data_IF_216461966452
#
_entry.id   IF_216461966452
#
_cell.length_a   1.000
_cell.length_b   1.000
_cell.length_c   1.000
_cell.angle_alpha   90.00
_cell.angle_beta   90.00
_cell.angle_gamma   90.00
#
_symmetry.space_group_name_H-M   'P 1'
#
loop_
_entity.id
_entity.type
_entity.pdbx_description
1 polymer ?
#
# COMPACT_ATOMS: atom_id res chain seq x y z
N UNK A 1 30.08 39.77 -4.53
CA UNK A 1 29.62 40.62 -5.00
C UNK A 1 27.83 40.54 -5.19
N UNK A 2 27.41 39.71 -6.53
CA UNK A 2 26.92 39.13 -6.94
C UNK A 2 26.51 38.35 -5.80
N UNK A 3 26.24 37.22 -5.10
CA UNK A 3 26.22 36.51 -4.06
C UNK A 3 25.32 37.33 -2.86
N UNK A 4 26.06 38.68 -2.40
CA UNK A 4 25.41 39.13 -1.34
C UNK A 4 24.11 39.98 -1.83
N UNK A 5 23.69 40.38 -2.98
CA UNK A 5 23.26 41.04 -3.80
C UNK A 5 21.34 40.10 -3.84
N UNK A 6 21.67 38.81 -3.73
CA UNK A 6 20.90 37.74 -4.20
C UNK A 6 20.22 37.37 -2.31
N UNK A 7 21.14 37.91 -1.44
CA UNK A 7 20.52 37.77 -0.23
C UNK A 7 19.45 38.46 0.28
N UNK A 8 19.12 39.78 -0.31
CA UNK A 8 18.56 41.12 -0.09
C UNK A 8 17.01 40.55 -0.74
N UNK A 9 16.88 39.72 -1.52
CA UNK A 9 15.77 39.31 -2.10
C UNK A 9 14.18 38.74 -1.54
N UNK A 10 13.05 39.36 -1.95
CA UNK A 10 11.55 39.49 -1.36
C UNK A 10 11.19 38.14 -0.88
N UNK A 11 10.80 38.33 0.12
CA UNK A 11 10.22 36.85 0.60
C UNK A 11 9.45 35.73 -0.55
N UNK A 12 8.92 36.46 -1.79
CA UNK A 12 8.34 35.99 -2.93
C UNK A 12 9.39 35.34 -3.46
N UNK A 13 10.61 36.03 -4.01
CA UNK A 13 11.93 35.30 -4.85
C UNK A 13 12.07 34.13 -3.89
N UNK A 14 12.55 34.25 -2.74
CA UNK A 14 12.88 32.80 -1.28
C UNK A 14 12.09 31.79 -2.48
N UNK A 15 10.57 32.44 -2.03
CA UNK A 15 9.90 31.10 -2.32
C UNK A 15 9.39 30.30 -3.43
N UNK A 16 9.86 31.28 -4.42
CA UNK A 16 9.87 30.84 -5.96
C UNK A 16 10.95 29.96 -6.25
N UNK A 17 12.15 30.56 -5.67
CA UNK A 17 13.08 29.44 -6.04
C UNK A 17 13.16 28.27 -5.17
N UNK A 18 12.54 28.17 -3.66
CA UNK A 18 12.72 26.58 -3.20
C UNK A 18 11.47 25.92 -4.01
N UNK A 19 10.08 26.75 -4.25
CA UNK A 19 9.07 26.03 -5.11
C UNK A 19 9.81 25.49 -6.59
N UNK A 20 10.53 26.21 -7.24
CA UNK A 20 10.96 25.71 -8.41
C UNK A 20 12.11 24.55 -8.12
N UNK A 21 13.25 24.79 -6.95
CA UNK A 21 14.01 23.52 -6.32
C UNK A 21 13.30 22.27 -6.19
N UNK A 22 12.16 22.23 -5.53
CA UNK A 22 11.31 21.26 -4.91
C UNK A 22 10.49 20.24 -6.50
N UNK A 23 9.93 21.18 -6.77
CA UNK A 23 9.42 20.62 -8.37
C UNK A 23 10.83 19.84 -9.11
N UNK A 24 12.10 20.51 -9.70
CA UNK A 24 13.24 19.70 -9.82
C UNK A 24 13.40 18.75 -9.42
N UNK A 25 13.34 18.89 -7.79
CA UNK A 25 13.69 17.42 -7.33
C UNK A 25 12.75 16.06 -7.77
N UNK A 26 11.41 16.70 -7.90
CA UNK A 26 10.09 15.57 -7.23
C UNK A 26 10.52 14.91 -8.90
N UNK A 27 10.57 16.13 -10.19
CA UNK A 27 10.64 15.77 -11.58
C UNK A 27 11.86 15.27 -11.70
N UNK A 28 12.81 14.96 -10.91
CA UNK A 28 14.12 13.76 -11.19
C UNK A 28 13.78 12.34 -10.36
N UNK A 29 13.13 12.83 -9.71
CA UNK A 29 13.03 11.09 -8.38
C UNK A 29 11.85 10.72 -9.60
N UNK A 30 10.89 11.56 -10.05
CA UNK A 30 10.08 10.50 -10.94
C UNK A 30 10.63 10.22 -12.42
N UNK A 31 11.93 10.74 -12.49
CA UNK A 31 12.49 10.20 -13.73
C UNK A 31 13.65 9.27 -13.49
N UNK A 32 13.82 9.14 -12.42
CA UNK A 32 15.04 8.16 -11.60
C UNK A 32 13.75 7.04 -11.05
N UNK A 33 12.44 6.94 -11.00
CA UNK A 33 11.78 5.91 -10.36
C UNK A 33 11.94 4.29 -10.64
N UNK A 34 12.43 4.07 -12.10
CA UNK A 34 13.03 2.81 -12.07
C UNK A 34 13.98 2.41 -11.34
N UNK A 35 14.97 3.28 -10.83
CA UNK A 35 15.87 3.01 -9.84
C UNK A 35 15.50 3.60 -8.48
N UNK A 36 15.07 4.33 -8.07
CA UNK A 36 14.06 4.66 -7.11
C UNK A 36 13.13 3.84 -5.84
N UNK A 37 12.51 2.61 -6.79
CA UNK A 37 11.23 2.01 -6.75
C UNK A 37 11.64 1.06 -5.98
N UNK A 38 12.88 0.34 -6.90
CA UNK A 38 13.52 -1.00 -6.35
C UNK A 38 14.70 -1.09 -5.01
N UNK A 39 15.31 0.55 -4.75
CA UNK A 39 15.77 0.91 -3.74
C UNK A 39 14.80 0.68 -2.48
N UNK A 40 14.02 2.03 -2.76
CA UNK A 40 12.71 1.68 -1.81
C UNK A 40 11.91 0.50 -1.58
N UNK A 41 11.70 -0.19 -1.74
CA UNK A 41 11.13 -1.79 -1.69
C UNK A 41 12.31 -2.59 -1.37
N UNK A 42 13.64 -2.14 -1.51
CA UNK A 42 14.46 -3.55 -0.93
C UNK A 42 14.77 -2.82 0.65
N UNK A 43 14.68 -1.44 0.57
CA UNK A 43 14.95 -0.83 2.08
C UNK A 43 13.74 -1.50 3.11
N UNK A 44 12.31 -1.38 2.78
CA UNK A 44 11.18 -1.80 3.54
C UNK A 44 11.31 -2.95 3.53
N UNK A 45 11.71 -4.00 2.52
CA UNK A 45 12.08 -5.40 3.24
C UNK A 45 12.72 -5.88 4.18
N UNK A 46 13.97 -5.15 3.75
CA UNK A 46 15.22 -4.94 4.86
C UNK A 46 14.59 -4.94 6.40
N UNK A 47 13.83 -3.43 6.18
CA UNK A 47 13.01 -2.92 7.56
C UNK A 47 12.46 -4.08 8.70
N UNK A 48 11.43 -4.66 7.54
CA UNK A 48 10.53 -5.69 7.80
C UNK A 48 11.13 -6.66 8.30
N UNK A 49 12.11 -7.63 7.82
CA UNK A 49 12.64 -8.60 7.74
C UNK A 49 13.68 -8.06 9.00
N UNK A 50 14.00 -7.16 9.69
CA UNK A 50 15.09 -7.02 10.39
C UNK A 50 14.64 -7.68 12.02
N UNK A 51 13.63 -7.85 12.42
CA UNK A 51 12.64 -8.20 13.83
C UNK A 51 13.32 -10.11 13.28
N UNK A 52 12.68 -10.69 12.20
CA UNK A 52 13.32 -12.00 12.09
C UNK A 52 13.97 -12.46 12.34
N UNK A 53 14.95 -11.71 11.62
CA UNK A 53 16.91 -11.38 11.68
C UNK A 53 17.41 -11.34 13.17
N UNK A 54 16.86 -10.79 13.42
CA UNK A 54 17.25 -10.32 15.18
C UNK A 54 16.74 -11.35 16.10
N UNK A 55 15.65 -12.06 15.66
CA UNK A 55 15.55 -13.27 16.25
C UNK A 55 16.24 -14.38 16.29
N UNK A 56 16.44 -14.61 14.79
CA UNK A 56 17.65 -15.80 14.63
C UNK A 56 18.69 -15.97 15.52
N UNK A 57 19.31 -14.44 15.03
CA UNK A 57 20.57 -13.80 15.95
C UNK A 57 20.47 -14.13 17.24
N UNK A 58 19.63 -13.48 17.94
CA UNK A 58 19.61 -13.64 19.37
C UNK A 58 19.57 -15.40 19.65
N UNK A 59 19.10 -16.61 18.89
CA UNK A 59 19.38 -17.93 19.01
C UNK A 59 20.68 -18.46 18.90
N UNK A 60 21.51 -17.84 18.17
CA UNK A 60 22.69 -17.92 18.32
C UNK A 60 23.04 -18.29 16.52
N UNK A 61 22.72 -18.13 16.05
CA UNK A 61 22.35 -18.17 14.47
C UNK A 61 23.26 -17.42 13.74
N UNK A 62 24.32 -17.21 13.15
CA UNK A 62 25.09 -16.58 12.64
C UNK A 62 24.55 -15.87 11.73
N UNK A 63 24.70 -14.66 11.37
CA UNK A 63 24.12 -13.19 10.49
C UNK A 63 23.74 -13.49 9.28
N UNK A 64 25.05 -14.33 8.44
CA UNK A 64 25.04 -14.62 7.21
C UNK A 64 23.80 -15.73 6.94
N UNK A 65 23.89 -16.65 7.94
CA UNK A 65 22.93 -17.96 7.79
C UNK A 65 21.63 -17.39 7.93
N UNK A 66 21.26 -16.63 9.12
CA UNK A 66 20.06 -15.81 8.88
C UNK A 66 19.22 -15.20 7.60
N UNK A 67 20.17 -14.18 7.24
CA UNK A 67 20.55 -13.52 6.17
C UNK A 67 19.79 -14.90 4.90
N UNK A 68 20.73 -15.46 4.68
CA UNK A 68 20.00 -16.48 3.60
C UNK A 68 18.86 -17.09 4.27
N UNK A 69 18.49 -18.02 4.62
CA UNK A 69 17.15 -18.25 5.20
C UNK A 69 16.05 -17.40 4.91
N UNK A 70 16.03 -16.56 5.50
CA UNK A 70 15.46 -15.23 4.90
C UNK A 70 15.44 -14.93 3.61
N UNK A 71 16.18 -14.81 2.80
CA UNK A 71 15.70 -14.89 1.71
C UNK A 71 15.45 -16.17 0.46
N UNK A 72 16.44 -17.24 0.79
CA UNK A 72 15.49 -18.49 0.79
C UNK A 72 13.80 -18.25 0.84
N UNK A 73 13.43 -18.01 1.83
CA UNK A 73 12.25 -17.99 2.34
C UNK A 73 11.29 -16.76 1.64
N UNK A 74 11.73 -15.76 1.01
CA UNK A 74 11.22 -14.66 0.16
C UNK A 74 11.24 -15.47 -1.17
N UNK A 75 12.51 -15.63 -1.61
CA UNK A 75 12.23 -16.20 -3.03
C UNK A 75 11.15 -17.39 -3.02
N UNK A 76 11.06 -18.51 -2.20
CA UNK A 76 9.82 -19.44 -2.12
C UNK A 76 8.80 -18.72 -2.18
N UNK A 77 8.46 -17.40 -1.40
CA UNK A 77 7.18 -16.95 -1.29
C UNK A 77 7.03 -16.21 -2.29
N UNK A 78 7.79 -16.08 -2.97
CA UNK A 78 7.61 -14.69 -4.66
C UNK A 78 7.64 -15.56 -5.26
N UNK A 79 8.29 -16.68 -5.13
CA UNK A 79 7.94 -17.85 -6.66
C UNK A 79 6.68 -18.51 -6.34
N UNK A 80 6.10 -18.66 -4.90
CA UNK A 80 4.66 -19.56 -4.95
C UNK A 80 3.45 -18.49 -4.81
N UNK A 81 3.90 -17.22 -5.05
CA UNK A 81 2.66 -16.46 -4.87
C UNK A 81 2.72 -16.16 -6.67
N UNK A 82 3.54 -16.08 -7.53
CA UNK A 82 3.60 -15.82 -8.79
C UNK A 82 3.28 -17.28 -9.25
N UNK A 83 3.71 -17.78 -9.02
CA UNK A 83 3.42 -19.29 -9.60
C UNK A 83 2.00 -19.39 -9.74
N UNK A 84 1.06 -19.10 -8.24
CA UNK A 84 -0.39 -18.88 -8.01
C UNK A 84 -1.35 -18.24 -8.93
N UNK A 85 -0.70 -17.15 -9.03
CA UNK A 85 -1.27 -15.75 -9.95
C UNK A 85 -1.32 -15.82 -11.34
N UNK A 86 -0.34 -16.25 -11.86
CA UNK A 86 0.11 -16.72 -13.18
C UNK A 86 -0.69 -17.97 -13.97
N UNK A 87 -1.02 -19.15 -12.82
CA UNK A 87 -1.91 -20.14 -13.13
C UNK A 87 -3.71 -19.65 -13.39
N UNK A 88 -3.76 -19.02 -12.50
CA UNK A 88 -5.35 -18.10 -11.96
C UNK A 88 -5.57 -17.29 -13.33
N UNK A 89 -4.53 -16.56 -12.92
CA UNK A 89 -4.86 -15.46 -14.75
C UNK A 89 -5.28 -16.49 -15.48
N UNK A 90 -3.95 -17.44 -16.06
CA UNK A 90 -4.68 -18.04 -17.29
C UNK A 90 -5.91 -18.69 -17.62
N UNK A 91 -6.39 -19.07 -16.35
CA UNK A 91 -7.40 -20.42 -16.28
C UNK A 91 -8.61 -18.87 -16.00
N UNK A 92 -8.69 -17.56 -15.41
CA UNK A 92 -10.02 -16.45 -15.33
C UNK A 92 -9.62 -16.19 -16.85
N UNK A 93 -8.76 -15.72 -17.86
CA UNK A 93 -8.71 -15.23 -19.12
C UNK A 93 -9.07 -16.50 -20.31
N UNK A 94 -8.79 -17.80 -19.73
CA UNK A 94 -9.85 -18.76 -20.51
C UNK A 94 -11.15 -18.81 -20.59
N UNK A 95 -11.61 -18.51 -19.49
CA UNK A 95 -12.78 -18.43 -18.68
C UNK A 95 -13.86 -16.60 -18.98
N UNK A 96 -13.01 -15.79 -20.15
CA UNK A 96 -13.99 -15.02 -20.18
C UNK A 96 -14.98 -15.32 -21.31
N UNK A 97 -14.76 -15.79 -22.35
CA UNK A 97 -16.05 -16.35 -23.15
C UNK A 97 -17.61 -16.80 -22.17
N UNK A 98 -17.10 -17.42 -21.57
CA UNK A 98 -18.37 -18.08 -20.56
C UNK A 98 -19.06 -17.13 -19.75
N UNK A 99 -18.53 -16.21 -19.61
CA UNK A 99 -18.64 -14.90 -18.65
C UNK A 99 -19.80 -14.42 -19.63
N UNK A 100 -19.54 -13.79 -20.55
CA UNK A 100 -19.85 -13.25 -21.97
C UNK A 100 -21.37 -13.63 -21.57
N UNK A 101 -20.92 -15.42 -22.41
CA UNK A 101 -22.66 -15.71 -22.21
C UNK A 101 -23.75 -15.93 -21.34
N UNK A 102 -22.65 -16.28 -20.34
CA UNK A 102 -24.06 -16.24 -18.94
C UNK A 102 -24.34 -14.91 -18.32
N UNK A 103 -23.44 -13.58 -18.68
CA UNK A 103 -24.05 -12.37 -18.59
C UNK A 103 -25.17 -11.71 -19.51
N UNK A 104 -25.05 -12.39 -20.68
CA UNK A 104 -26.60 -12.00 -21.29
C UNK A 104 -27.58 -13.05 -21.00
N UNK A 105 -27.17 -14.50 -20.62
CA UNK A 105 -28.67 -14.66 -20.29
C UNK A 105 -29.24 -14.95 -18.86
N UNK A 106 -28.32 -13.52 -17.56
CA UNK A 106 -28.43 -12.88 -16.78
C UNK A 106 -29.31 -11.92 -16.73
N UNK A 107 -28.85 -10.73 -17.92
CA UNK A 107 -30.03 -9.71 -18.11
C UNK A 107 -31.10 -10.11 -18.97
N UNK A 108 -30.97 -10.91 -19.99
CA UNK A 108 -32.59 -11.45 -19.84
C UNK A 108 -33.11 -11.91 -18.94
N UNK A 109 -32.67 -12.63 -18.35
CA UNK A 109 -33.76 -12.62 -17.29
C UNK A 109 -33.50 -11.97 -16.13
N UNK A 110 -33.08 -10.54 -16.03
CA UNK A 110 -33.39 -9.29 -14.99
C UNK A 110 -34.19 -8.90 -15.96
N UNK A 111 -34.57 -9.00 -17.49
CA UNK A 111 -35.40 -8.19 -18.19
C UNK A 111 -36.52 -8.31 -17.69
N UNK A 112 -36.74 -10.17 -17.53
CA UNK A 112 -38.15 -10.53 -18.04
C UNK A 112 -38.92 -10.42 -16.32
N UNK A 113 -38.21 -10.31 -15.55
CA UNK A 113 -38.23 -9.98 -14.04
C UNK A 113 -38.67 -9.01 -14.25
N UNK A 114 -37.99 -8.03 -14.21
CA UNK A 114 -38.39 -6.29 -14.55
C UNK A 114 -40.10 -6.08 -15.22
N UNK A 115 -39.80 -6.77 -16.19
CA UNK A 115 -41.34 -6.62 -17.07
C UNK A 115 -42.55 -7.44 -16.37
N UNK A 116 -41.70 -8.38 -15.89
CA UNK A 116 -43.19 -9.04 -14.60
C UNK A 116 -43.68 -8.56 -13.71
N UNK A 117 -43.09 -8.06 -13.14
CA UNK A 117 -43.69 -7.29 -11.73
C UNK A 117 -43.69 -5.33 -12.32
N UNK A 118 -43.46 -4.80 -13.47
CA UNK A 118 -44.06 -4.02 -13.34
C UNK A 118 -43.04 -2.48 -12.99
N UNK A 119 -41.96 -2.79 -12.91
CA UNK A 119 -41.24 -2.23 -12.11
C UNK A 119 -40.76 -0.75 -12.90
N UNK A 120 -41.04 0.18 -12.00
CA UNK A 120 -40.50 1.62 -13.04
C UNK A 120 -39.17 2.01 -13.13
N UNK A 121 -38.19 0.92 -13.82
CA UNK A 121 -36.92 1.22 -14.16
C UNK A 121 -36.75 1.06 -15.28
N UNK A 122 -36.43 2.44 -16.33
CA UNK A 122 -35.59 2.33 -17.26
C UNK A 122 -34.50 1.56 -17.30
N UNK A 123 -34.73 0.32 -17.77
CA UNK A 123 -33.08 -0.39 -17.49
C UNK A 123 -32.21 0.26 -18.88
N UNK A 124 -31.25 1.22 -18.30
CA UNK A 124 -30.62 1.71 -19.97
C UNK A 124 -30.03 0.80 -20.88
N UNK A 125 -30.44 0.95 -22.18
CA UNK A 125 -30.56 0.38 -23.18
C UNK A 125 -29.42 -0.49 -23.29
N UNK A 126 -29.99 -2.31 -23.62
CA UNK A 126 -28.82 -3.16 -23.51
C UNK A 126 -27.84 -2.94 -24.32
N UNK A 127 -27.93 -2.30 -25.35
CA UNK A 127 -26.89 -1.61 -26.44
C UNK A 127 -25.99 -0.99 -25.48
N UNK A 128 -25.83 0.14 -24.09
CA UNK A 128 -25.58 0.31 -23.52
C UNK A 128 -24.19 -0.73 -22.43
N UNK A 129 -25.28 -1.75 -21.98
CA UNK A 129 -24.28 -3.10 -21.52
C UNK A 129 -23.98 -4.23 -22.22
N UNK A 130 -24.17 -3.94 -23.56
CA UNK A 130 -23.56 -4.61 -24.87
C UNK A 130 -22.38 -3.97 -25.00
N UNK A 131 -21.78 -2.58 -24.78
CA UNK A 131 -20.99 -1.57 -24.83
C UNK A 131 -20.11 -1.77 -23.35
N UNK A 132 -20.65 -2.60 -22.34
CA UNK A 132 -19.82 -2.92 -21.32
C UNK A 132 -18.88 -4.13 -21.36
N UNK A 133 -18.12 -4.03 -21.90
CA UNK A 133 -16.80 -5.01 -22.30
C UNK A 133 -16.44 -5.78 -20.72
N UNK A 134 -16.48 -7.06 -20.23
CA UNK A 134 -15.94 -7.62 -19.10
C UNK A 134 -15.32 -7.51 -19.34
N UNK A 135 -13.86 -7.11 -20.58
CA UNK A 135 -12.35 -7.24 -20.55
C UNK A 135 -11.97 -5.77 -19.89
N UNK A 136 -12.76 -5.06 -19.56
CA UNK A 136 -12.10 -3.77 -19.11
C UNK A 136 -11.64 -4.23 -17.56
N UNK A 137 -13.08 -4.93 -16.88
CA UNK A 137 -12.27 -5.18 -15.11
C UNK A 137 -11.46 -5.93 -15.31
N UNK A 138 -11.21 -6.93 -16.27
CA UNK A 138 -10.03 -8.16 -16.94
C UNK A 138 -8.65 -7.24 -17.29
N UNK A 139 -8.71 -6.19 -17.82
CA UNK A 139 -7.95 -5.30 -18.23
C UNK A 139 -7.22 -4.35 -17.11
N UNK A 140 -7.99 -4.20 -15.89
CA UNK A 140 -7.41 -3.78 -15.00
C UNK A 140 -7.40 -4.69 -13.86
N UNK A 141 -7.75 -5.79 -13.34
CA UNK A 141 -7.39 -7.21 -12.94
C UNK A 141 -5.87 -7.10 -13.55
N UNK A 142 -5.58 -7.88 -14.93
CA UNK A 142 -4.01 -7.51 -15.59
C UNK A 142 -3.33 -6.59 -15.56
N UNK A 143 -3.58 -5.45 -15.50
CA UNK A 143 -2.75 -4.27 -15.26
C UNK A 143 -2.13 -3.94 -13.78
N UNK A 144 -3.05 -4.55 -12.58
CA UNK A 144 -2.63 -4.72 -11.45
C UNK A 144 -1.41 -5.86 -11.55
N UNK A 145 -1.69 -7.00 -11.95
CA UNK A 145 -1.09 -7.84 -11.85
C UNK A 145 -0.13 -8.26 -12.60
N UNK A 146 0.38 -7.41 -13.62
CA UNK A 146 1.20 -7.09 -14.55
C UNK A 146 2.15 -5.94 -13.96
N UNK A 147 1.44 -5.19 -12.93
CA UNK A 147 2.31 -4.46 -12.23
C UNK A 147 3.28 -5.28 -10.84
N UNK A 148 2.59 -6.18 -10.62
CA UNK A 148 3.27 -7.37 -9.66
C UNK A 148 4.19 -7.41 -10.54
N UNK A 149 3.88 -8.35 -11.68
CA UNK A 149 4.54 -9.56 -12.86
C UNK A 149 6.40 -8.44 -13.13
N UNK A 150 6.28 -6.96 -13.60
CA UNK A 150 7.12 -6.20 -13.40
C UNK A 150 7.62 -6.25 -12.24
N UNK A 151 8.01 -5.91 -10.70
CA UNK A 151 8.29 -6.30 -9.78
C UNK A 151 9.40 -7.89 -9.61
N UNK A 152 8.73 -8.53 -10.05
CA UNK A 152 9.13 -10.03 -10.37
C UNK A 152 10.45 -9.83 -11.27
N UNK A 153 10.26 -9.11 -12.40
CA UNK A 153 11.34 -8.98 -13.26
C UNK A 153 12.43 -8.32 -12.79
N UNK A 154 12.47 -7.34 -11.64
CA UNK A 154 13.74 -7.01 -11.12
C UNK A 154 14.05 -7.34 -9.59
N UNK A 155 13.45 -8.87 -9.45
CA UNK A 155 13.70 -9.52 -8.31
C UNK A 155 14.92 -10.17 -7.72
N UNK A 156 15.90 -9.73 -9.22
CA UNK A 156 17.43 -10.11 -8.51
C UNK A 156 17.90 -8.82 -8.23
N UNK A 157 17.71 -7.63 -9.10
CA UNK A 157 18.47 -6.24 -8.29
C UNK A 157 17.40 -6.16 -6.65
N UNK A 158 16.51 -6.44 -6.93
CA UNK A 158 15.80 -6.06 -5.28
C UNK A 158 16.29 -6.91 -4.17
N UNK A 159 16.65 -8.24 -4.71
CA UNK A 159 17.07 -9.16 -3.48
C UNK A 159 18.46 -8.72 -2.88
N UNK A 160 19.47 -8.31 -4.07
CA UNK A 160 20.89 -8.04 -4.50
C UNK A 160 20.92 -6.70 -3.13
N UNK A 161 19.93 -6.05 -3.28
CA UNK A 161 20.08 -4.63 -2.69
C UNK A 161 19.50 -4.72 -1.13
N UNK A 162 18.71 -5.67 -1.05
CA UNK A 162 17.86 -6.48 0.17
C UNK A 162 19.42 -7.00 1.19
N UNK A 163 19.80 -7.71 0.58
CA UNK A 163 21.05 -8.54 1.02
C UNK A 163 21.93 -7.45 1.40
N UNK A 164 22.48 -6.74 1.04
CA UNK A 164 23.80 -5.09 1.41
C UNK A 164 23.09 -4.60 2.18
N UNK A 165 21.56 -4.36 2.09
CA UNK A 165 21.08 -3.60 3.26
C UNK A 165 21.00 -4.31 4.52
N UNK A 166 20.60 -5.62 4.66
CA UNK A 166 20.73 -6.56 5.59
C UNK A 166 22.62 -6.63 6.02
N UNK A 167 22.98 -6.65 5.45
CA UNK A 167 24.69 -6.97 5.72
C UNK A 167 25.04 -5.56 6.61
N UNK A 168 24.54 -4.64 5.83
CA UNK A 168 25.02 -3.32 6.42
C UNK A 168 24.50 -2.47 7.73
N UNK A 169 23.25 -3.10 8.15
CA UNK A 169 21.83 -2.80 8.77
C UNK A 169 23.18 -3.11 10.62
N UNK A 170 23.78 -4.02 10.97
CA UNK A 170 24.49 -3.61 11.78
C UNK A 170 25.14 -2.46 12.18
N UNK A 171 26.11 -2.12 11.05
CA UNK A 171 26.97 -1.34 10.84
C UNK A 171 26.69 0.00 10.74
N UNK A 172 25.65 0.75 10.27
CA UNK A 172 24.88 1.63 9.84
C UNK A 172 24.99 2.50 10.85
N UNK A 173 24.44 2.06 12.09
CA UNK A 173 24.44 3.16 13.40
C UNK A 173 25.91 3.32 13.41
N UNK A 174 26.70 2.60 13.29
CA UNK A 174 28.15 3.37 13.49
C UNK A 174 29.24 4.11 12.81
N UNK A 175 28.41 3.95 11.58
CA UNK A 175 28.68 4.95 10.37
C UNK A 175 28.42 6.41 10.50
N UNK A 176 26.69 6.27 10.78
CA UNK A 176 26.06 7.46 11.22
C UNK A 176 27.11 7.95 12.39
N UNK A 177 27.05 7.57 13.12
CA UNK A 177 28.43 7.88 14.73
C UNK A 177 29.07 8.57 14.47
N UNK A 178 29.86 7.71 12.84
CA UNK A 178 31.57 8.40 12.96
C UNK A 178 31.11 10.10 11.79
N UNK A 179 30.12 9.57 10.77
CA UNK A 179 29.91 10.64 10.00
C UNK A 179 29.39 12.54 10.90
N UNK A 180 28.54 12.14 11.87
CA UNK A 180 28.39 13.08 12.47
C UNK A 180 29.40 13.73 13.74
N UNK A 181 30.24 12.80 14.39
CA UNK A 181 30.84 13.19 15.44
C UNK A 181 32.09 14.24 15.30
N UNK A 182 32.04 14.77 14.20
CA UNK A 182 32.66 15.95 13.87
C UNK A 182 32.36 17.92 14.35
N UNK A 183 30.87 17.48 15.25
CA UNK A 183 30.18 18.17 15.93
C UNK A 183 29.43 17.98 16.95
N UNK A 184 29.83 18.73 18.00
CA UNK A 184 30.08 18.38 19.47
C UNK A 184 28.32 18.28 20.55
N UNK A 185 27.42 18.29 19.57
CA UNK A 185 26.57 18.46 20.27
C UNK A 185 25.31 17.32 20.45
N UNK A 186 24.50 16.55 19.14
CA UNK A 186 23.17 16.43 19.37
C UNK A 186 23.12 15.18 18.76
N UNK A 187 24.20 14.39 19.15
CA UNK A 187 24.34 12.86 18.35
C UNK A 187 23.35 11.61 18.73
N UNK A 188 23.32 12.11 20.09
CA UNK A 188 21.83 11.25 20.87
C UNK A 188 20.76 11.19 20.07
N UNK A 189 20.92 12.13 19.97
CA UNK A 189 19.34 13.16 19.69
C UNK A 189 19.00 12.32 18.06
N UNK A 190 20.00 12.49 16.90
CA UNK A 190 19.56 12.01 16.08
C UNK A 190 19.91 10.44 15.48
N UNK A 191 20.58 9.58 16.13
CA UNK A 191 20.47 8.35 16.65
C UNK A 191 19.20 7.56 17.22
N UNK A 192 18.57 8.86 18.19
CA UNK A 192 17.64 7.96 18.59
C UNK A 192 15.95 8.32 17.52
N UNK A 193 16.47 9.73 16.49
CA UNK A 193 15.06 9.85 15.99
C UNK A 193 15.44 8.74 14.70
N UNK A 194 16.39 8.04 13.98
CA UNK A 194 16.40 7.46 13.20
C UNK A 194 16.20 6.21 13.93
N UNK A 195 16.14 5.94 15.02
CA UNK A 195 15.16 4.50 15.06
C UNK A 195 14.07 4.57 16.29
N UNK A 196 13.56 5.90 16.15
CA UNK A 196 11.98 5.77 16.04
C UNK A 196 11.33 5.77 14.60
N UNK A 197 12.18 6.52 13.50
CA UNK A 197 11.56 6.16 12.28
C UNK A 197 11.74 5.07 11.99
N UNK A 198 12.72 3.92 12.02
CA UNK A 198 12.72 2.56 11.90
C UNK A 198 11.97 1.53 12.52
N UNK A 199 11.71 2.00 13.59
CA UNK A 199 10.89 1.20 14.74
C UNK A 199 9.04 1.70 14.35
N UNK A 200 8.69 2.47 13.75
CA UNK A 200 7.41 3.33 13.52
C UNK A 200 6.99 2.59 12.17
N UNK A 201 8.23 2.56 11.06
CA UNK A 201 7.73 1.58 9.70
C UNK A 201 7.56 0.56 10.30
N UNK A 202 8.48 -0.57 11.35
CA UNK A 202 8.54 -2.22 11.49
C UNK A 202 7.13 -2.44 12.26
N UNK A 203 6.05 -1.61 13.13
CA UNK A 203 5.20 -1.28 13.58
C UNK A 203 3.75 -1.01 12.78
N UNK A 204 4.08 -0.14 12.36
CA UNK A 204 3.12 -0.01 11.04
C UNK A 204 2.76 -1.25 10.25
N UNK A 205 4.00 -1.76 9.79
CA UNK A 205 4.00 -2.54 8.24
C UNK A 205 3.76 -4.09 8.92
N UNK A 206 3.89 -4.66 10.27
CA UNK A 206 3.70 -5.55 11.18
C UNK A 206 2.10 -5.99 11.03
N UNK A 207 1.49 -4.36 11.99
CA UNK A 207 0.26 -4.30 12.21
C UNK A 207 -0.65 -4.09 10.35
N UNK A 208 -0.25 -3.70 9.24
CA UNK A 208 -0.96 -3.86 8.33
C UNK A 208 -0.49 -5.11 7.42
N UNK A 209 0.63 -5.97 8.02
CA UNK A 209 0.78 -7.45 7.40
C UNK A 209 -0.05 -8.32 8.05
N UNK A 210 -0.29 -7.88 9.15
CA UNK A 210 -1.38 -8.61 10.36
C UNK A 210 -2.86 -8.68 9.87
N UNK A 211 -3.21 -7.79 9.76
CA UNK A 211 -4.64 -6.57 9.20
C UNK A 211 -4.92 -7.36 8.03
N UNK A 212 -4.03 -7.19 6.89
CA UNK A 212 -4.42 -7.39 5.72
C UNK A 212 -4.02 -9.32 5.22
N UNK A 213 -3.29 -9.68 5.94
CA UNK A 213 -3.55 -11.25 6.30
C UNK A 213 -5.04 -11.69 6.91
N UNK A 214 -5.39 -10.88 7.41
CA UNK A 214 -6.64 -11.33 8.31
C UNK A 214 -8.01 -11.09 7.45
N UNK A 215 -7.58 -10.05 6.63
CA UNK A 215 -8.80 -9.58 5.35
C UNK A 215 -8.54 -10.70 4.41
N UNK A 216 -7.71 -11.31 3.87
CA UNK A 216 -7.17 -12.07 2.90
C UNK A 216 -7.97 -13.49 3.21
N UNK A 217 -7.14 -13.68 4.65
CA UNK A 217 -7.88 -15.52 4.91
C UNK A 217 -9.58 -14.88 5.49
N UNK A 218 -10.10 -13.77 5.68
CA UNK A 218 -11.63 -13.88 6.04
C UNK A 218 -12.24 -13.60 4.47
N UNK A 219 -12.03 -12.56 3.46
CA UNK A 219 -12.65 -12.99 2.22
C UNK A 219 -12.34 -14.17 1.36
N UNK A 220 -11.17 -15.38 1.75
CA UNK A 220 -11.06 -16.45 1.17
C UNK A 220 -12.49 -17.30 1.92
N UNK A 221 -12.62 -17.39 3.27
CA UNK A 221 -13.54 -17.89 4.33
C UNK A 221 -15.23 -17.79 3.20
N UNK A 222 -15.51 -16.46 3.39
CA UNK A 222 -16.58 -15.72 2.15
C UNK A 222 -16.62 -16.22 0.87
N UNK A 223 -15.53 -16.71 0.23
CA UNK A 223 -15.79 -17.03 -1.37
C UNK A 223 -16.14 -18.66 -1.36
N UNK A 224 -15.44 -18.89 -0.06
CA UNK A 224 -15.40 -20.58 -0.15
C UNK A 224 -16.77 -21.03 0.23
N UNK A 225 -17.07 -20.54 0.93
CA UNK A 225 -18.51 -20.62 1.75
C UNK A 225 -19.83 -20.64 0.18
N UNK A 226 -19.76 -19.62 -0.55
CA UNK A 226 -20.09 -19.35 -1.44
C UNK A 226 -19.82 -19.88 -2.75
N UNK A 227 -19.15 -20.62 -2.46
CA UNK A 227 -18.16 -21.56 -3.98
C UNK A 227 -17.91 -20.57 -5.17
N UNK A 228 -17.24 -19.44 -4.76
CA UNK A 228 -16.79 -19.00 -5.64
C UNK A 228 -15.73 -18.93 -6.01
N UNK A 229 -15.72 -19.04 -7.74
CA UNK A 229 -14.33 -19.51 -8.56
C UNK A 229 -13.04 -18.59 -8.28
N UNK A 230 -12.19 -19.50 -7.80
CA UNK A 230 -10.52 -18.72 -7.82
C UNK A 230 -10.84 -17.88 -6.35
N UNK A 231 -11.62 -18.01 -5.26
CA UNK A 231 -11.01 -17.99 -4.06
C UNK A 231 -10.11 -17.70 -3.57
N UNK A 232 -8.62 -18.45 -3.64
CA UNK A 232 -7.96 -18.08 -2.86
C UNK A 232 -7.25 -16.91 -4.38
N UNK A 233 -7.29 -16.37 -5.17
CA UNK A 233 -6.78 -15.69 -5.97
C UNK A 233 -7.34 -14.51 -5.48
N UNK A 234 -8.17 -14.26 -5.12
CA UNK A 234 -9.23 -13.45 -5.19
C UNK A 234 -8.52 -12.76 -3.64
N UNK A 235 -8.76 -13.93 -2.66
CA UNK A 235 -7.83 -13.52 -1.20
C UNK A 235 -6.84 -12.99 -1.02
N UNK A 236 -5.59 -13.67 -1.90
CA UNK A 236 -4.10 -13.33 -2.28
C UNK A 236 -4.26 -11.56 -2.62
N UNK A 237 -5.28 -11.18 -3.42
CA UNK A 237 -5.17 -9.84 -3.88
C UNK A 237 -5.50 -8.99 -2.86
N UNK A 238 -6.83 -9.65 -2.41
CA UNK A 238 -7.67 -8.44 -1.19
C UNK A 238 -6.43 -8.30 -0.15
N UNK A 239 -5.47 -9.54 -0.21
CA UNK A 239 -4.48 -9.44 1.06
C UNK A 239 -3.35 -8.19 0.46
N UNK A 240 -3.10 -8.35 -0.73
CA UNK A 240 -1.94 -7.84 -1.38
C UNK A 240 -2.49 -6.43 -1.76
N UNK A 241 -3.97 -6.14 -2.08
CA UNK A 241 -4.14 -4.62 -2.22
C UNK A 241 -4.70 -3.89 -0.92
N UNK A 242 -4.85 -4.52 0.00
CA UNK A 242 -5.12 -3.96 1.20
C UNK A 242 -3.88 -3.06 1.72
N UNK A 243 -2.77 -3.36 1.43
CA UNK A 243 -1.39 -2.72 1.84
C UNK A 243 -1.42 -1.10 1.66
N UNK A 244 -2.64 -0.98 0.54
CA UNK A 244 -3.06 0.71 0.19
C UNK A 244 -3.93 0.65 0.38
N UNK A 245 -3.75 1.97 1.27
CA UNK A 245 -4.69 2.49 2.50
C UNK A 245 -6.45 2.59 1.74
N UNK A 246 -7.38 2.65 2.23
CA UNK A 246 -8.34 3.09 1.79
C UNK A 246 -8.93 2.31 0.03
N UNK A 247 -8.23 2.58 -0.47
CA UNK A 247 -8.32 2.30 -1.88
C UNK A 247 -8.38 1.01 -2.05
N UNK A 248 -7.24 -0.07 -1.00
CA UNK A 248 -6.94 -0.71 -1.91
C UNK A 248 -8.25 -2.12 -1.65
N UNK A 249 -9.10 -2.26 -0.44
CA UNK A 249 -10.05 -2.52 0.29
C UNK A 249 -11.28 -2.74 -1.05
N UNK A 250 -11.34 -1.43 -1.62
CA UNK A 250 -12.79 -1.60 -2.80
C UNK A 250 -12.20 -1.95 -4.22
N UNK A 251 -10.67 -1.54 -4.21
CA UNK A 251 -10.35 -2.37 -5.49
C UNK A 251 -10.51 -3.59 -5.83
N UNK A 252 -10.11 -4.49 -4.44
CA UNK A 252 -10.24 -5.62 -4.58
C UNK A 252 -11.63 -6.40 -4.65
N UNK A 253 -12.51 -5.51 -3.69
CA UNK A 253 -14.16 -6.26 -3.33
C UNK A 253 -14.99 -5.84 -4.58
N UNK A 254 -14.61 -5.12 -5.13
CA UNK A 254 -15.07 -4.72 -7.11
C UNK A 254 -15.02 -5.94 -7.79
N UNK A 255 -14.17 -6.26 -7.95
CA UNK A 255 -13.86 -7.61 -9.38
C UNK A 255 -14.54 -9.02 -8.50
N UNK A 256 -14.49 -9.07 -7.08
CA UNK A 256 -15.13 -10.00 -6.65
C UNK A 256 -16.76 -9.90 -6.37
N UNK A 257 -16.99 -9.16 -6.34
CA UNK A 257 -18.07 -8.81 -6.01
C UNK A 257 -18.91 -8.86 -7.63
N UNK A 258 -18.52 -8.11 -8.54
CA UNK A 258 -19.24 -8.75 -10.05
C UNK A 258 -18.84 -10.05 -10.58
N UNK A 259 -17.67 -10.74 -9.92
CA UNK A 259 -18.12 -11.87 -10.26
C UNK A 259 -18.71 -13.28 -9.51
N UNK A 260 -19.06 -12.99 -8.06
CA UNK A 260 -20.12 -13.78 -7.38
C UNK A 260 -21.82 -13.24 -8.21
N UNK A 261 -21.59 -12.47 -8.49
CA UNK A 261 -23.19 -11.67 -8.81
C UNK A 261 -23.56 -12.44 -10.38
N UNK A 262 -22.43 -12.46 -11.30
CA UNK A 262 -22.33 -13.15 -12.67
C UNK A 262 -22.36 -14.22 -12.51
N UNK A 263 -21.86 -15.02 -12.06
CA UNK A 263 -21.56 -16.63 -12.15
C UNK A 263 -22.21 -17.58 -10.78
N UNK A 264 -21.91 -16.87 -9.83
CA UNK A 264 -23.45 -17.44 -8.51
C UNK A 264 -24.61 -17.11 -8.98
N UNK A 265 -24.88 -15.96 -9.37
CA UNK A 265 -26.43 -15.92 -9.31
C UNK A 265 -26.28 -14.51 -8.42
N UNK A 266 -27.42 -13.70 -8.26
CA UNK A 266 -27.96 -12.72 -7.42
C UNK A 266 -28.04 -12.76 -6.34
N UNK A 267 -28.33 -14.11 -5.29
CA UNK A 267 -28.81 -14.06 -4.05
C UNK A 267 -27.19 -13.89 -3.39
N UNK A 268 -26.44 -15.25 -4.00
CA UNK A 268 -25.09 -15.15 -3.73
C UNK A 268 -23.89 -14.29 -3.08
N UNK A 269 -24.02 -13.23 -4.87
CA UNK A 269 -23.67 -11.80 -4.91
C UNK A 269 -23.51 -10.87 -4.30
N UNK A 270 -25.23 -11.19 -3.80
CA UNK A 270 -25.26 -9.92 -2.72
C UNK A 270 -24.71 -10.19 -1.35
N UNK A 271 -24.98 -11.67 -1.04
CA UNK A 271 -24.39 -12.21 0.09
C UNK A 271 -22.98 -11.72 0.55
N UNK A 272 -21.93 -12.30 -0.66
CA UNK A 272 -20.33 -12.30 -0.97
C UNK A 272 -20.41 -10.65 -0.81
N UNK A 273 -21.24 -9.61 -1.70
CA UNK A 273 -20.87 -8.26 -1.57
C UNK A 273 -21.50 -7.81 0.16
N UNK A 274 -22.19 -8.36 1.17
CA UNK A 274 -22.51 -8.28 2.69
C UNK A 274 -21.09 -8.39 3.02
N UNK A 275 -20.55 -9.53 2.59
CA UNK A 275 -19.24 -9.88 3.36
C UNK A 275 -18.52 -9.53 3.76
N UNK A 276 -18.08 -9.16 1.99
CA UNK A 276 -17.03 -8.08 1.25
C UNK A 276 -17.02 -6.89 2.17
N UNK A 277 -17.95 -6.19 2.12
CA UNK A 277 -18.36 -5.15 3.22
C UNK A 277 -18.10 -5.42 4.56
N UNK A 278 -19.00 -6.08 5.45
CA UNK A 278 -18.66 -6.43 6.53
C UNK A 278 -17.33 -6.74 6.66
N UNK A 279 -16.55 -7.12 5.88
CA UNK A 279 -14.84 -7.46 6.62
C UNK A 279 -14.60 -6.17 6.52
N UNK A 280 -14.33 -5.47 5.43
CA UNK A 280 -13.43 -4.69 5.17
C UNK A 280 -14.45 -3.67 5.94
N UNK A 281 -15.15 -2.95 6.75
CA UNK A 281 -15.83 -2.36 7.82
C UNK A 281 -15.38 -2.81 8.93
N UNK A 282 -15.00 -4.08 9.64
CA UNK A 282 -14.71 -5.00 10.99
C UNK A 282 -13.02 -4.67 11.08
N UNK A 283 -12.40 -5.15 9.71
CA UNK A 283 -11.14 -4.78 9.76
C UNK A 283 -10.07 -3.82 9.61
N UNK A 284 -10.90 -2.86 8.18
CA UNK A 284 -10.20 -1.92 7.48
C UNK A 284 -10.58 -0.33 9.19
N UNK A 285 -11.83 -0.79 9.61
CA UNK A 285 -12.37 0.68 9.87
C UNK A 285 -12.62 0.46 11.65
N UNK A 286 -12.75 -0.78 11.75
CA UNK A 286 -12.94 -0.99 14.04
C UNK A 286 -11.28 -1.53 14.12
N UNK A 287 -10.69 -2.63 13.42
CA UNK A 287 -10.04 -3.34 13.78
C UNK A 287 -8.48 -2.80 13.58
N UNK A 288 -7.91 -2.46 12.34
CA UNK A 288 -6.76 -1.51 12.02
C UNK A 288 -6.36 -0.29 13.21
N UNK A 289 -7.21 0.62 12.89
CA UNK A 289 -7.45 1.75 13.71
C UNK A 289 -6.71 1.18 15.13
N UNK A 290 -7.66 0.39 16.19
CA UNK A 290 -7.26 0.21 17.05
C UNK A 290 -5.78 -0.71 17.42
N UNK A 291 -5.59 -1.41 16.79
CA UNK A 291 -4.40 -1.99 16.61
C UNK A 291 -3.03 -0.66 15.96
N UNK A 292 -3.39 0.04 15.57
CA UNK A 292 -2.54 1.18 15.41
C UNK A 292 -2.56 1.78 16.50
N UNK A 293 -3.52 2.44 17.05
CA UNK A 293 -3.76 3.53 18.12
C UNK A 293 -3.05 4.84 17.36
N UNK A 294 -2.32 5.46 18.41
CA UNK A 294 -1.79 6.64 18.53
C UNK A 294 -0.43 6.17 17.58
N UNK A 295 0.07 5.30 16.59
CA UNK A 295 1.36 5.24 16.14
C UNK A 295 1.93 5.41 15.27
N UNK A 296 -0.01 6.03 14.68
CA UNK A 296 0.63 6.75 12.51
C UNK A 296 0.98 8.04 12.88
N UNK A 297 0.56 8.86 14.26
CA UNK A 297 0.75 10.51 14.42
C UNK A 297 0.44 11.27 12.75
N UNK A 298 -0.43 10.81 12.23
CA UNK A 298 -0.55 11.07 10.78
C UNK A 298 -2.22 11.56 10.57
N UNK A 299 -2.67 12.77 10.13
CA UNK A 299 -4.16 12.65 10.09
C UNK A 299 -4.48 11.69 8.75
N UNK A 300 -5.97 11.76 8.81
CA UNK A 300 -6.55 11.37 7.91
C UNK A 300 -6.63 11.90 6.73
N UNK A 301 -6.29 12.56 6.63
CA UNK A 301 -6.54 13.89 5.41
C UNK A 301 -5.13 13.49 4.96
N UNK A 302 -3.94 13.68 5.92
CA UNK A 302 -2.23 13.62 5.28
C UNK A 302 -2.31 12.06 4.53
N UNK A 303 -2.68 11.20 5.33
CA UNK A 303 -2.44 10.03 4.73
C UNK A 303 -3.58 9.51 3.35
N UNK A 304 -4.56 10.55 2.94
CA UNK A 304 -5.40 10.17 1.72
C UNK A 304 -4.70 11.11 0.58
N UNK A 305 -4.22 12.50 1.15
CA UNK A 305 -3.10 12.96 0.17
C UNK A 305 -1.85 13.17 0.32
N UNK A 306 -1.54 11.52 1.12
CA UNK A 306 -0.24 11.27 0.63
C UNK A 306 -0.02 9.96 0.04
N UNK A 307 -1.07 9.16 -0.57
CA UNK A 307 -1.61 7.83 -1.52
C UNK A 307 -1.56 8.51 -2.38
N UNK A 308 -2.06 9.46 -2.94
CA UNK A 308 -2.39 10.76 -4.09
C UNK A 308 -0.70 11.07 -4.43
N UNK A 309 -0.21 11.76 -3.48
CA UNK A 309 1.56 12.54 -4.04
C UNK A 309 2.24 11.05 -4.59
N UNK A 310 2.17 10.06 -3.29
CA UNK A 310 3.03 8.92 -3.57
C UNK A 310 3.11 8.07 -4.84
N UNK A 311 1.71 8.09 -5.07
CA UNK A 311 0.83 7.35 -5.94
C UNK A 311 1.09 7.90 -7.05
N UNK A 312 1.04 9.24 -7.40
CA UNK A 312 1.95 10.25 -8.37
C UNK A 312 3.10 9.93 -8.93
N UNK A 313 4.15 9.99 -7.52
CA UNK A 313 5.09 9.93 -7.75
C UNK A 313 6.64 8.54 -8.31
N UNK A 314 5.78 7.82 -7.58
CA UNK A 314 6.20 6.62 -7.73
C UNK A 314 5.17 5.04 -8.25
N UNK A 315 4.15 5.61 -8.52
CA UNK A 315 3.16 4.48 -9.15
C UNK A 315 2.84 3.34 -8.03
N UNK A 316 2.27 2.52 -8.18
CA UNK A 316 1.38 1.37 -7.54
C UNK A 316 2.41 1.16 -6.24
N UNK A 317 3.39 0.61 -6.19
CA UNK A 317 4.65 1.07 -5.18
C UNK A 317 4.56 2.69 -3.98
N UNK A 318 4.67 3.13 -4.88
CA UNK A 318 3.99 4.46 -3.79
C UNK A 318 3.16 4.58 -3.27
N UNK A 319 1.67 4.52 -3.43
CA UNK A 319 0.74 3.89 -3.40
C UNK A 319 1.15 2.83 -2.14
N UNK A 320 1.47 2.03 -1.98
CA UNK A 320 1.88 0.63 -1.14
C UNK A 320 2.34 1.77 0.14
N UNK A 321 3.82 2.40 -0.31
CA UNK A 321 4.46 2.95 0.78
C UNK A 321 4.93 3.95 1.09
N UNK A 322 2.88 4.96 1.20
CA UNK A 322 3.12 6.15 1.04
C UNK A 322 2.87 6.43 2.60
N UNK A 323 2.47 5.92 3.61
CA UNK A 323 1.88 5.98 4.40
C UNK A 323 3.49 6.00 5.53
N UNK A 324 4.14 4.54 5.35
CA UNK A 324 5.78 4.86 5.94
C UNK A 324 6.56 5.96 5.18
N UNK A 325 6.78 5.75 4.15
CA UNK A 325 7.45 7.57 3.34
C UNK A 325 7.30 8.81 4.46
N UNK A 326 5.79 8.72 4.23
CA UNK A 326 5.39 10.12 4.75
C UNK A 326 5.40 10.26 6.43
N UNK A 327 5.75 8.61 6.98
CA UNK A 327 6.19 8.44 8.35
C UNK A 327 7.56 9.60 8.63
N UNK A 328 8.23 8.42 7.79
CA UNK A 328 9.20 9.01 7.59
C UNK A 328 9.93 11.02 7.39
N UNK A 329 9.36 11.05 6.62
CA UNK A 329 9.26 12.19 6.31
C UNK A 329 9.13 13.50 7.65
N UNK A 330 7.93 13.33 8.54
CA UNK A 330 7.43 13.65 9.45
C UNK A 330 8.51 13.75 10.66
N UNK A 331 9.03 12.48 10.75
CA UNK A 331 10.09 12.39 11.89
C UNK A 331 11.14 12.83 11.41
N UNK A 332 11.56 12.90 10.21
CA UNK A 332 12.46 13.78 9.59
C UNK A 332 12.64 15.54 10.34
N UNK A 333 10.91 15.95 9.63
CA UNK A 333 10.51 17.40 10.28
C UNK A 333 10.94 17.63 11.70
N UNK A 334 10.35 16.58 12.34
CA UNK A 334 10.45 16.80 13.72
C UNK A 334 11.51 16.56 14.20
N UNK A 335 13.06 16.46 13.63
CA UNK A 335 14.02 16.34 14.24
C UNK A 335 15.01 17.92 14.29
N UNK A 336 14.17 18.71 13.36
CA UNK A 336 15.05 19.92 13.59
C UNK A 336 13.88 21.15 14.01
N UNK A 337 13.91 22.33 15.02
CA UNK A 337 13.68 23.18 15.90
C UNK A 337 12.63 23.74 14.18
N UNK A 338 13.69 24.46 12.98
CA UNK A 338 13.29 25.03 12.05
C UNK A 338 12.12 24.38 11.18
N UNK A 339 12.29 23.28 11.29
CA UNK A 339 11.17 22.55 10.71
C UNK A 339 9.93 21.62 11.23
N UNK A 340 9.56 21.54 12.65
CA UNK A 340 8.91 20.89 13.58
C UNK A 340 7.21 21.38 12.97
N UNK A 341 7.05 22.96 12.95
CA UNK A 341 5.91 23.22 12.74
C UNK A 341 5.29 22.75 11.20
N UNK A 342 5.73 22.12 10.76
CA UNK A 342 5.57 21.30 8.71
C UNK A 342 5.39 20.11 9.66
N UNK A 343 5.74 19.35 10.57
CA UNK A 343 5.75 17.93 11.36
C UNK A 343 4.25 18.26 11.66
N UNK A 344 3.84 19.20 12.56
CA UNK A 344 2.71 19.58 13.49
C UNK A 344 1.36 19.39 12.14
N UNK A 345 1.57 19.85 11.08
CA UNK A 345 0.59 20.01 10.15
C UNK A 345 0.32 18.54 9.39
N UNK A 346 1.16 17.53 9.23
CA UNK A 346 1.26 16.13 9.26
C UNK A 346 0.50 15.34 10.37
N UNK A 347 0.65 16.22 11.33
CA UNK A 347 -0.04 15.22 12.76
C UNK A 347 -1.82 15.10 12.60
N UNK A 348 -2.41 14.28 13.72
CA UNK A 348 -3.25 14.30 13.91
C UNK A 348 -3.55 15.20 15.61
N UNK A 349 -4.17 15.92 15.60
CA UNK A 349 -4.48 16.81 16.98
C UNK A 349 -5.15 15.85 17.99
N UNK A 350 -4.19 15.75 18.87
CA UNK A 350 -4.38 14.97 20.54
C UNK A 350 -6.40 15.22 20.84
N UNK A 351 -6.90 14.38 21.18
CA UNK A 351 -8.55 14.67 21.39
C UNK A 351 -8.25 15.67 22.49
N UNK A 352 -7.28 15.39 23.60
CA UNK A 352 -7.51 16.41 24.79
C UNK A 352 -6.98 18.22 24.17
N UNK A 353 -6.83 18.27 23.11
CA UNK A 353 -6.79 19.50 22.36
C UNK A 353 -8.30 19.97 21.17
N UNK A 354 -8.37 18.95 20.58
CA UNK A 354 -9.65 18.79 20.09
C UNK A 354 -10.74 19.35 21.03
N UNK A 355 -11.17 18.49 21.93
CA UNK A 355 -12.35 19.92 23.29
C UNK A 355 -11.40 20.74 23.33
N UNK A 356 -10.68 21.13 23.92
CA UNK A 356 -10.46 22.40 24.17
C UNK A 356 -11.09 23.80 23.00
N UNK A 357 -10.44 23.21 21.85
CA UNK A 357 -10.78 24.05 20.54
C UNK A 357 -11.91 24.32 20.40
N UNK A 358 -12.61 23.20 20.40
CA UNK A 358 -14.28 22.89 20.13
C UNK A 358 -15.19 23.86 21.10
N UNK A 359 -14.90 23.97 22.73
CA UNK A 359 -15.72 24.38 23.96
C UNK A 359 -14.31 26.27 23.60
N UNK A 360 -13.74 26.64 22.95
CA UNK A 360 -13.82 27.95 23.30
C UNK A 360 -14.51 28.80 21.98
N UNK A 361 -15.18 27.98 20.86
CA UNK A 361 -15.84 28.44 19.91
C UNK A 361 -17.61 28.92 20.32
#
# INVERSE_FOLDING_TARGET
>A
FITFILMQTFPLTRFLIAFASLVIILAGVKLASEIVIPFLLSLFIAIICSPAIRFMTKRKIPLGLAITLMLIFIVILFLFLAGMINSTIREFTASIPQYKEILQIRLETLKTFITEWNIPLTIPDVSALESFDPSMVMQLVSRVLLSFSNVVSNVFMLLLVVVFMLLESPVIKYKITLAFNGGKSNFNQEVEHLSRVVESIIRYLGVKTLMSALTGIAIYVVLDIFNVQYSVLWAVLAFLLNYIPNIGSVLAGIPIVLQALLLNGFSDGIAVMIGVIAINMLVGNILEPRMMGKTLGLSTLVVTLSLLFWGWLLGTVGMLLSVPLTMALKIALESSPNTIQYAVLLGDVPELEKGKYLMNK
#
